data_IF_590050220983
#
_entry.id   IF_590050220983
#
_cell.length_a   1.000
_cell.length_b   1.000
_cell.length_c   1.000
_cell.angle_alpha   90.00
_cell.angle_beta   90.00
_cell.angle_gamma   90.00
#
_symmetry.space_group_name_H-M   'P 1'
#
loop_
_entity.id
_entity.type
_entity.pdbx_description
1 polymer ?
#
# COMPACT_ATOMS: atom_id res chain seq x y z
N UNK A 1 -17.44 9.01 6.66
CA UNK A 1 -16.53 9.19 6.10
C UNK A 1 -16.42 7.80 5.23
N UNK A 2 -15.72 8.23 3.49
CA UNK A 2 -15.48 7.28 2.62
C UNK A 2 -14.41 6.60 2.85
N UNK A 3 -14.51 5.48 2.66
CA UNK A 3 -13.32 4.26 3.35
C UNK A 3 -11.91 4.22 1.65
N UNK A 4 -11.07 5.06 2.49
CA UNK A 4 -10.14 5.34 0.86
C UNK A 4 -10.32 3.79 0.41
N UNK A 5 -9.61 4.01 -0.97
CA UNK A 5 -9.44 2.77 -1.63
C UNK A 5 -7.84 2.33 -1.74
N UNK A 6 -7.11 2.98 -0.82
CA UNK A 6 -6.05 2.54 -0.52
C UNK A 6 -5.41 3.43 1.33
N UNK A 7 -4.61 2.58 1.66
CA UNK A 7 -4.35 3.51 2.71
C UNK A 7 -2.85 3.45 2.56
N UNK A 8 -1.78 4.55 3.00
CA UNK A 8 -0.22 4.56 2.76
C UNK A 8 0.26 4.89 3.95
N UNK A 9 1.37 4.87 4.24
CA UNK A 9 2.65 5.74 5.26
C UNK A 9 3.76 5.52 4.86
N UNK A 10 4.65 6.12 5.39
CA UNK A 10 6.27 6.05 5.09
C UNK A 10 6.98 6.54 7.08
N UNK A 11 7.85 5.87 6.47
CA UNK A 11 9.19 5.93 7.15
C UNK A 11 10.35 7.09 6.43
N UNK A 12 11.93 6.68 7.42
CA UNK A 12 12.59 7.57 6.72
C UNK A 12 13.41 6.86 5.09
N UNK A 13 12.84 5.58 5.39
CA UNK A 13 13.58 4.97 4.00
C UNK A 13 12.85 3.80 3.45
N UNK A 14 11.27 3.99 3.76
CA UNK A 14 10.29 2.82 3.24
C UNK A 14 8.87 3.56 3.10
N UNK A 15 7.86 3.77 1.84
CA UNK A 15 7.02 3.71 1.79
C UNK A 15 6.42 2.73 1.85
N UNK A 16 4.78 2.28 2.59
CA UNK A 16 3.99 0.94 2.83
C UNK A 16 2.56 1.35 2.04
N UNK A 17 1.73 1.07 1.63
CA UNK A 17 0.25 0.90 0.63
C UNK A 17 0.27 -0.36 1.06
N UNK A 18 -1.32 0.12 1.68
CA UNK A 18 -2.10 -1.18 1.61
C UNK A 18 -3.45 -0.77 1.17
N UNK A 19 -4.23 -2.01 0.86
CA UNK A 19 -5.55 -1.94 0.17
C UNK A 19 -6.06 -3.61 0.13
N UNK A 20 -7.50 -3.85 -0.03
CA UNK A 20 -8.22 -4.88 0.10
C UNK A 20 -8.61 -5.09 -1.27
N UNK A 21 -8.65 -6.81 -1.45
CA UNK A 21 -8.92 -7.29 -2.97
C UNK A 21 -9.64 -8.46 -2.20
N UNK A 22 -11.19 -9.00 -3.43
CA UNK A 22 -11.85 -9.95 -2.99
C UNK A 22 -11.18 -11.03 -2.65
N UNK A 23 -11.83 -12.01 -1.60
CA UNK A 23 -11.07 -12.95 -1.13
C UNK A 23 -10.61 -14.26 -2.11
N UNK A 24 -11.45 -14.41 -3.57
CA UNK A 24 -11.05 -15.10 -4.47
C UNK A 24 -9.69 -15.00 -5.18
N UNK A 25 -9.14 -13.60 -5.08
CA UNK A 25 -7.89 -13.40 -5.73
C UNK A 25 -6.78 -13.90 -5.11
N UNK A 26 -5.88 -14.49 -5.93
CA UNK A 26 -4.63 -15.46 -5.76
C UNK A 26 -3.32 -14.09 -6.16
N UNK A 27 -2.48 -14.47 -5.63
CA UNK A 27 -0.72 -14.31 -6.55
C UNK A 27 -0.93 -13.88 -7.85
N UNK A 28 -1.65 -15.13 -8.62
CA UNK A 28 -1.65 -14.64 -10.19
C UNK A 28 -2.41 -14.26 -10.70
N UNK A 29 -3.28 -13.58 -10.24
CA UNK A 29 -4.49 -12.29 -10.29
C UNK A 29 -4.11 -11.07 -10.53
N UNK A 30 -2.84 -10.89 -9.72
CA UNK A 30 -2.22 -9.40 -9.38
C UNK A 30 -1.79 -9.30 -10.99
N UNK A 31 -2.09 -7.36 -11.06
CA UNK A 31 -1.63 -6.63 -12.08
C UNK A 31 -0.34 -6.18 -11.15
N UNK A 32 0.96 -6.21 -11.50
CA UNK A 32 2.23 -5.57 -10.51
C UNK A 32 2.83 -4.87 -11.47
N UNK A 33 3.19 -3.59 -12.20
CA UNK A 33 3.86 -2.91 -12.97
C UNK A 33 4.53 -1.48 -12.17
N UNK A 34 6.08 -1.82 -11.17
CA UNK A 34 6.39 -1.09 -10.52
C UNK A 34 7.62 -0.54 -11.35
N UNK A 35 7.84 0.50 -11.37
CA UNK A 35 9.33 0.97 -11.89
C UNK A 35 10.01 1.92 -10.67
N UNK A 36 10.77 2.80 -11.41
CA UNK A 36 11.94 3.78 -10.22
C UNK A 36 11.11 4.53 -10.17
N UNK A 37 9.90 5.07 -10.97
CA UNK A 37 9.24 6.47 -10.51
C UNK A 37 7.88 6.19 -10.76
N UNK A 38 7.27 5.59 -11.33
CA UNK A 38 5.76 4.93 -11.58
C UNK A 38 5.22 3.89 -11.36
N UNK A 39 3.67 3.63 -10.87
CA UNK A 39 3.31 2.36 -10.22
C UNK A 39 1.91 1.92 -10.87
N UNK A 40 1.75 0.85 -11.87
CA UNK A 40 0.91 0.37 -12.08
C UNK A 40 0.28 -0.85 -11.45
N UNK A 41 -0.65 -0.80 -10.27
CA UNK A 41 -0.81 -2.26 -9.06
C UNK A 41 -2.66 -1.94 -9.39
N UNK A 42 -2.88 -3.60 -9.00
CA UNK A 42 -4.11 -4.08 -9.14
C UNK A 42 -4.63 -5.61 -9.17
N UNK A 43 -5.51 -5.67 -9.93
CA UNK A 43 -6.33 -6.97 -10.14
C UNK A 43 -6.58 -7.23 -11.67
N UNK A 44 -5.88 -8.21 -12.57
CA UNK A 44 -5.82 -8.29 -13.81
C UNK A 44 -7.31 -8.77 -14.33
N UNK A 45 -7.94 -8.01 -15.23
CA UNK A 45 -8.90 -7.35 -15.94
C UNK A 45 -9.84 -6.63 -15.39
N UNK A 46 -9.61 -5.97 -14.37
CA UNK A 46 -10.20 -4.64 -13.43
C UNK A 46 -9.35 -3.22 -13.61
N UNK A 47 -10.23 -2.32 -13.45
CA UNK A 47 -9.15 -0.99 -12.95
C UNK A 47 -7.99 -1.42 -11.92
N UNK A 48 -6.94 -0.48 -12.42
CA UNK A 48 -5.98 -0.96 -11.40
C UNK A 48 -6.20 -0.06 -10.32
N UNK A 49 -5.89 -0.41 -8.99
CA UNK A 49 -5.93 0.31 -7.61
C UNK A 49 -5.05 1.58 -7.32
N UNK A 50 -4.24 1.17 -8.04
CA UNK A 50 -2.85 2.46 -8.15
C UNK A 50 -2.38 2.25 -9.84
N UNK A 51 -2.30 3.39 -10.29
CA UNK A 51 -1.93 4.04 -11.19
C UNK A 51 -1.54 5.38 -11.47
N UNK A 52 -0.08 5.94 -12.01
CA UNK A 52 0.33 7.35 -11.77
C UNK A 52 2.14 7.34 -11.46
N UNK A 53 2.51 8.17 -11.77
CA UNK A 53 3.92 9.02 -10.94
C UNK A 53 3.84 9.03 -9.72
N UNK A 54 5.29 8.18 -9.17
CA UNK A 54 5.43 8.21 -7.46
C UNK A 54 5.91 9.51 -7.70
N UNK A 55 5.74 10.34 -6.02
CA UNK A 55 6.23 11.54 -5.88
C UNK A 55 7.74 11.69 -5.70
N UNK A 56 8.75 10.73 -5.48
CA UNK A 56 10.02 10.39 -5.56
C UNK A 56 10.73 8.99 -6.30
N UNK A 57 11.71 8.71 -7.03
CA UNK A 57 11.91 7.82 -7.20
C UNK A 57 12.15 6.43 -5.97
N UNK A 58 12.41 5.27 -6.23
CA UNK A 58 12.57 4.38 -5.37
C UNK A 58 13.58 3.19 -6.33
N UNK A 59 14.31 2.55 -4.81
CA UNK A 59 15.51 1.66 -5.89
C UNK A 59 14.89 0.05 -5.52
N UNK A 60 13.88 -0.01 -5.41
CA UNK A 60 13.32 -1.41 -5.01
C UNK A 60 11.77 -1.48 -4.27
N UNK A 61 11.05 -2.45 -4.61
CA UNK A 61 9.82 -2.74 -4.13
C UNK A 61 9.20 -3.93 -3.98
N UNK A 62 8.89 -4.54 -3.10
CA UNK A 62 7.88 -5.57 -2.79
C UNK A 62 6.70 -5.56 -2.60
N UNK A 63 5.87 -7.03 -2.67
CA UNK A 63 4.87 -6.92 -2.28
C UNK A 63 3.98 -8.55 -1.52
N UNK A 64 3.16 -7.89 -0.83
CA UNK A 64 2.41 -9.36 -0.72
C UNK A 64 1.28 -9.22 -0.24
N UNK A 65 0.42 -10.83 -0.72
CA UNK A 65 -0.95 -10.96 -0.68
C UNK A 65 -1.43 -11.74 0.52
N UNK A 66 -1.93 -10.92 1.37
CA UNK A 66 -2.64 -11.95 2.89
C UNK A 66 -4.26 -12.35 2.33
N UNK A 67 -3.77 -13.85 1.85
CA UNK A 67 -4.99 -14.21 1.27
C UNK A 67 -5.91 -14.89 2.34
N UNK A 68 -5.90 -14.94 3.27
CA UNK A 68 -6.55 -15.27 4.64
C UNK A 68 -8.25 -13.85 4.72
N UNK A 69 -7.21 -12.55 4.81
CA UNK A 69 -7.84 -11.15 4.87
C UNK A 69 -8.05 -10.64 3.58
N UNK A 70 -7.37 -10.85 2.28
CA UNK A 70 -7.40 -10.37 0.84
C UNK A 70 -7.44 -8.70 0.82
N UNK A 71 -5.98 -9.07 1.75
CA UNK A 71 -5.05 -7.36 1.62
C UNK A 71 -4.06 -7.43 0.94
N UNK A 72 -3.56 -6.80 0.09
CA UNK A 72 -2.39 -6.34 -0.39
C UNK A 72 -1.72 -5.74 0.50
N UNK A 73 0.08 -5.66 0.85
CA UNK A 73 0.94 -4.66 1.09
C UNK A 73 2.02 -4.48 0.34
N UNK A 74 2.28 -3.36 0.04
CA UNK A 74 2.99 -3.19 -1.18
C UNK A 74 4.24 -2.09 -0.02
N UNK A 75 5.68 -2.57 -0.32
CA UNK A 75 6.69 -1.48 0.35
C UNK A 75 7.30 -1.35 -0.83
N UNK A 76 7.94 0.33 -0.54
CA UNK A 76 8.55 0.65 -1.58
C UNK A 76 9.84 1.05 -1.06
N UNK A 77 11.59 0.97 -1.44
CA UNK A 77 12.41 1.41 -0.84
C UNK A 77 13.00 2.70 -1.42
N UNK A 78 12.87 3.60 -0.12
CA UNK A 78 13.23 5.48 -1.02
C UNK A 78 14.42 5.01 -1.43
N UNK A 79 14.44 5.74 -2.66
CA UNK A 79 16.16 5.83 -3.42
C UNK A 79 16.97 7.10 -2.03
N UNK A 80 16.28 8.25 -1.87
CA UNK A 80 16.76 9.25 -1.08
C UNK A 80 16.15 9.26 0.23
N UNK A 81 16.76 8.27 1.25
CA UNK A 81 16.19 8.75 2.55
C UNK A 81 15.80 10.09 3.08
N UNK A 82 15.17 9.92 4.16
CA UNK A 82 15.06 11.11 5.39
C UNK A 82 13.77 12.15 4.35
N UNK A 83 13.77 11.61 2.73
CA UNK A 83 12.87 12.80 2.35
C UNK A 83 11.69 12.55 2.55
N UNK A 84 10.62 13.39 2.96
CA UNK A 84 9.10 13.04 3.44
C UNK A 84 8.49 13.11 1.87
N UNK A 85 7.52 12.04 1.56
CA UNK A 85 6.64 12.11 0.69
C UNK A 85 5.29 12.81 1.03
N UNK A 86 5.16 13.92 0.11
CA UNK A 86 3.69 14.95 0.63
C UNK A 86 2.61 14.13 0.52
N UNK A 87 3.02 13.16 -0.91
CA UNK A 87 1.37 12.48 -1.54
C UNK A 87 2.40 10.82 -2.01
N UNK A 88 1.64 10.05 -2.08
CA UNK A 88 2.12 8.89 -3.07
C UNK A 88 2.20 9.38 -4.28
N UNK A 89 1.22 9.54 -5.16
CA UNK A 89 1.21 9.83 -6.27
C UNK A 89 1.42 11.29 -6.81
N UNK A 90 2.17 11.87 -7.91
CA UNK A 90 1.92 13.50 -8.42
C UNK A 90 1.29 13.44 -9.70
N UNK A 91 1.31 12.39 -9.86
CA UNK A 91 0.11 12.58 -11.53
C UNK A 91 -0.34 10.98 -11.87
N UNK A 92 -1.47 11.15 -12.17
CA UNK A 92 -2.04 10.01 -12.60
C UNK A 92 -2.02 9.75 -14.26
N UNK A 93 -2.24 8.08 -14.45
CA UNK A 93 -1.97 7.89 -16.24
C UNK A 93 -2.93 8.51 -17.20
N UNK A 94 -2.79 9.11 -17.42
CA UNK A 94 -3.38 10.05 -18.96
C UNK A 94 -4.20 8.79 -19.63
N UNK A 95 -3.46 7.91 -20.01
CA UNK A 95 -4.15 7.05 -20.51
C UNK A 95 -5.07 5.74 -20.00
N UNK A 96 -5.53 6.14 -19.34
CA UNK A 96 -6.57 5.27 -18.23
C UNK A 96 -7.89 5.64 -19.54
N UNK A 97 -8.34 4.58 -19.93
CA UNK A 97 -9.78 4.99 -20.51
C UNK A 97 -11.17 5.04 -19.85
N UNK A 98 -10.74 4.95 -18.58
CA UNK A 98 -12.07 4.98 -17.61
C UNK A 98 -11.62 6.48 -16.99
N UNK A 99 -12.99 7.51 -17.05
CA UNK A 99 -13.29 8.94 -16.37
C UNK A 99 -13.23 8.75 -14.76
N UNK A 100 -13.63 7.65 -14.36
CA UNK A 100 -13.36 7.16 -13.05
C UNK A 100 -13.23 6.15 -12.43
N UNK A 101 -13.14 5.44 -11.24
CA UNK A 101 -13.15 4.00 -10.99
C UNK A 101 -14.14 3.97 -9.64
N UNK A 102 -14.55 3.01 -9.36
CA UNK A 102 -15.78 2.66 -8.33
C UNK A 102 -15.68 1.12 -7.85
N UNK A 103 -15.35 1.14 -6.17
CA UNK A 103 -15.20 0.13 -5.92
C UNK A 103 -16.82 -0.64 -5.41
N UNK A 104 -16.80 -1.92 -5.90
CA UNK A 104 -18.25 -2.60 -5.44
C UNK A 104 -18.49 -3.08 -4.32
N UNK A 105 -19.58 -2.27 -3.88
CA UNK A 105 -19.61 -2.21 -2.10
C UNK A 105 -20.91 -3.59 -1.88
N UNK A 106 -21.87 -3.89 -2.65
CA UNK A 106 -22.79 -4.78 -2.39
C UNK A 106 -22.39 -5.81 -3.61
N UNK A 107 -22.90 -7.25 -3.07
CA UNK A 107 -22.92 -7.85 -4.63
C UNK A 107 -24.50 -7.80 -5.51
N UNK A 108 -24.30 -7.75 -7.01
CA UNK A 108 -24.84 -7.42 -7.61
C UNK A 108 -25.38 -9.09 -8.66
N UNK A 109 -26.32 -9.52 -9.09
CA UNK A 109 -26.89 -10.38 -10.17
C UNK A 109 -27.54 -9.16 -11.49
N UNK A 110 -26.71 -9.19 -12.25
CA UNK A 110 -27.30 -8.94 -13.87
C UNK A 110 -28.60 -9.64 -13.64
N UNK A 111 -29.33 -8.90 -14.48
CA UNK A 111 -30.88 -8.80 -14.66
C UNK A 111 -31.20 -8.95 -16.21
N UNK A 112 -30.49 -8.69 -17.15
CA UNK A 112 -30.48 -8.66 -18.22
C UNK A 112 -28.34 -8.80 -19.11
N UNK A 113 -28.70 -8.90 -20.17
CA UNK A 113 -27.23 -8.74 -20.93
C UNK A 113 -26.77 -7.85 -21.10
N UNK A 114 -27.41 -6.73 -20.74
CA UNK A 114 -26.23 -5.51 -20.80
C UNK A 114 -26.06 -4.93 -19.35
N UNK A 115 -26.53 -5.98 -18.50
CA UNK A 115 -25.50 -5.56 -17.13
C UNK A 115 -25.00 -5.99 -16.74
N UNK A 116 -23.61 -5.72 -15.96
CA UNK A 116 -22.54 -6.28 -14.97
C UNK A 116 -22.86 -7.01 -13.87
N UNK A 117 -22.71 -8.22 -13.14
CA UNK A 117 -22.84 -8.74 -11.97
C UNK A 117 -21.38 -8.55 -11.40
N UNK A 118 -21.93 -7.96 -10.29
CA UNK A 118 -20.56 -7.46 -9.33
C UNK A 118 -20.71 -8.17 -8.35
N UNK A 119 -18.89 -8.33 -7.80
CA UNK A 119 -19.11 -8.91 -5.82
C UNK A 119 -18.27 -7.88 -5.15
N UNK A 120 -18.34 -7.71 -4.14
CA UNK A 120 -18.06 -6.77 -3.01
C UNK A 120 -16.51 -6.73 -3.44
N UNK A 121 -15.64 -5.66 -3.29
CA UNK A 121 -14.11 -4.88 -3.14
C UNK A 121 -13.69 -5.14 -4.23
N UNK A 122 -14.52 -5.58 -5.35
CA UNK A 122 -14.27 -5.11 -6.56
C UNK A 122 -13.95 -3.83 -7.09
N UNK A 123 -12.80 -3.26 -8.24
CA UNK A 123 -12.43 -1.83 -8.46
C UNK A 123 -12.75 -2.16 -9.76
N UNK A 124 -13.78 -1.85 -10.70
CA UNK A 124 -14.56 -1.60 -11.57
C UNK A 124 -14.04 0.07 -12.60
N UNK A 125 -14.02 -0.22 -13.75
CA UNK A 125 -13.43 1.15 -14.51
C UNK A 125 -15.08 1.85 -14.90
N UNK A 126 -14.84 2.89 -14.58
CA UNK A 126 -16.46 3.93 -15.25
C UNK A 126 -16.12 4.74 -16.65
N UNK A 127 -16.66 4.18 -17.29
CA UNK A 127 -16.76 5.08 -18.72
C UNK A 127 -17.53 6.37 -18.71
N UNK A 128 -19.13 6.59 -18.07
CA UNK A 128 -19.84 7.26 -17.89
C UNK A 128 -21.01 6.79 -17.13
N UNK A 129 -21.66 8.28 -16.62
CA UNK A 129 -22.97 8.32 -16.04
C UNK A 129 -23.97 8.90 -16.13
N UNK A 130 -24.99 8.79 -16.30
CA UNK A 130 -26.71 9.16 -16.41
C UNK A 130 -26.79 9.42 -15.42
N UNK A 131 -28.52 10.03 -15.50
CA UNK A 131 -29.00 10.90 -14.79
C UNK A 131 -30.48 9.68 -14.25
N UNK A 132 -29.74 8.57 -14.54
CA UNK A 132 -30.89 7.39 -14.43
C UNK A 132 -30.75 6.14 -13.14
N UNK A 133 -29.38 6.75 -12.70
CA UNK A 133 -29.02 5.68 -11.97
C UNK A 133 -28.22 4.67 -12.01
N UNK A 134 -27.66 4.69 -13.29
CA UNK A 134 -26.70 3.87 -13.95
C UNK A 134 -25.23 4.50 -14.28
N UNK A 135 -24.74 3.54 -14.32
CA UNK A 135 -23.11 4.12 -14.72
C UNK A 135 -22.61 2.89 -15.78
N UNK A 136 -21.76 3.23 -17.06
CA UNK A 136 -21.26 2.23 -18.01
C UNK A 136 -20.21 2.13 -17.30
N UNK A 137 -19.58 0.95 -17.16
CA UNK A 137 -18.43 0.30 -16.43
C UNK A 137 -17.57 -0.53 -17.31
N UNK A 138 -16.92 -1.25 -16.77
CA UNK A 138 -16.19 -2.57 -17.36
C UNK A 138 -15.94 -3.09 -16.16
N UNK A 139 -15.93 -4.51 -16.03
CA UNK A 139 -15.84 -5.49 -15.48
C UNK A 139 -15.18 -7.09 -16.66
N UNK A 140 -13.80 -7.00 -15.74
CA UNK A 140 -13.12 -8.45 -16.71
C UNK A 140 -13.18 -8.22 -17.84
N UNK A 141 -12.83 -6.72 -18.57
CA UNK A 141 -12.81 -6.49 -20.25
C UNK A 141 -14.55 -6.83 -20.70
N UNK A 142 -15.44 -6.93 -20.10
CA UNK A 142 -16.91 -6.87 -20.64
C UNK A 142 -17.56 -5.50 -20.04
N UNK A 143 -17.90 -4.79 -21.13
CA UNK A 143 -18.35 -3.61 -20.75
C UNK A 143 -19.97 -3.86 -20.67
N UNK A 144 -20.81 -3.24 -19.49
CA UNK A 144 -22.31 -3.19 -19.35
C UNK A 144 -22.60 -1.74 -18.21
N UNK A 145 -24.08 -2.28 -17.56
CA UNK A 145 -24.86 -1.13 -16.92
C UNK A 145 -24.61 -1.39 -15.67
N UNK A 146 -24.33 -0.79 -14.61
CA UNK A 146 -24.02 -0.99 -13.21
C UNK A 146 -24.71 0.00 -12.32
N UNK A 147 -25.50 -0.65 -11.89
CA UNK A 147 -26.61 0.18 -10.78
C UNK A 147 -25.15 1.30 -9.77
N UNK A 148 -25.62 2.51 -9.88
CA UNK A 148 -25.12 3.50 -9.11
C UNK A 148 -24.34 3.10 -7.80
N UNK A 149 -26.18 2.65 -6.93
CA UNK A 149 -26.14 2.34 -5.73
C UNK A 149 -25.48 1.24 -4.61
N UNK A 150 -24.69 0.60 -6.21
CA UNK A 150 -24.08 -0.58 -5.73
C UNK A 150 -22.25 -0.02 -5.41
N UNK A 151 -22.10 0.73 -5.74
CA UNK A 151 -20.83 1.28 -5.92
C UNK A 151 -20.38 2.11 -5.16
N UNK A 152 -19.01 2.85 -4.78
CA UNK A 152 -18.34 4.02 -4.64
C UNK A 152 -17.25 4.29 -5.39
N UNK A 153 -17.68 5.63 -6.25
CA UNK A 153 -16.81 5.98 -7.02
C UNK A 153 -15.72 6.86 -6.21
N UNK A 154 -14.81 6.60 -6.84
CA UNK A 154 -13.20 7.55 -6.01
C UNK A 154 -13.50 8.28 -7.33
N UNK A 155 -12.69 9.73 -6.90
CA UNK A 155 -11.85 10.70 -7.44
C UNK A 155 -10.87 9.90 -7.88
N UNK A 156 -10.64 10.00 -9.05
CA UNK A 156 -9.52 9.40 -9.62
C UNK A 156 -8.12 10.04 -9.06
N UNK A 157 -8.28 10.98 -8.50
CA UNK A 157 -6.70 12.02 -8.34
C UNK A 157 -7.46 11.93 -6.55
N UNK A 158 -7.78 11.74 -5.96
CA UNK A 158 -7.59 11.28 -4.67
C UNK A 158 -6.77 10.60 -4.06
N UNK A 159 -5.99 11.19 -3.70
CA UNK A 159 -4.78 10.68 -2.54
C UNK A 159 -5.61 10.62 -1.40
N UNK A 160 -5.86 9.25 -0.13
CA UNK A 160 -5.93 9.42 0.97
C UNK A 160 -4.33 9.92 1.53
N UNK A 161 -5.29 10.88 2.71
CA UNK A 161 -3.91 11.19 3.81
C UNK A 161 -3.01 10.41 4.42
N UNK A 162 -1.74 10.53 4.60
CA UNK A 162 -1.15 9.39 5.11
C UNK A 162 -1.56 9.26 6.25
N UNK A 163 -1.53 7.87 6.62
CA UNK A 163 -2.14 7.02 7.72
C UNK A 163 -1.18 7.55 9.07
N UNK A 164 -1.16 8.91 9.60
CA UNK A 164 0.11 9.46 10.64
C UNK A 164 -0.32 8.24 11.68
N UNK A 165 -1.14 7.35 12.27
CA UNK A 165 -1.24 6.10 13.42
C UNK A 165 -0.22 4.95 12.91
N UNK A 166 -0.89 4.84 11.82
CA UNK A 166 0.51 3.73 10.94
C UNK A 166 1.93 3.94 10.68
N UNK A 167 1.98 5.34 10.22
CA UNK A 167 3.66 6.22 10.02
C UNK A 167 4.02 6.16 11.44
N UNK A 168 3.60 6.46 12.99
CA UNK A 168 3.88 6.59 13.71
C UNK A 168 4.34 5.01 14.96
N UNK A 169 3.34 4.37 14.32
CA UNK A 169 3.73 2.94 14.69
C UNK A 169 5.07 2.17 13.87
N UNK A 170 4.86 2.22 12.70
CA UNK A 170 6.22 1.87 12.28
C UNK A 170 7.17 2.39 12.12
N UNK A 171 7.64 3.61 12.73
CA UNK A 171 8.62 4.28 12.91
C UNK A 171 9.30 3.80 14.62
N UNK A 172 8.60 3.41 15.13
CA UNK A 172 9.54 2.57 16.44
C UNK A 172 9.59 1.32 16.11
N UNK A 173 9.31 0.49 14.82
CA UNK A 173 10.14 -0.55 14.63
C UNK A 173 11.42 -0.88 14.31
N UNK A 174 11.60 0.60 13.57
CA UNK A 174 13.24 0.78 13.13
C UNK A 174 13.99 0.93 14.60
N UNK A 175 14.16 1.34 15.55
CA UNK A 175 14.63 1.71 16.12
C UNK A 175 15.05 0.74 17.53
N UNK A 176 14.74 -0.71 17.37
CA UNK A 176 14.66 -1.83 18.00
C UNK A 176 15.20 -2.61 17.29
N UNK A 177 16.75 -2.62 16.57
CA UNK A 177 17.47 -2.99 16.12
C UNK A 177 18.95 -3.53 17.51
N UNK A 178 18.81 -4.82 18.28
CA UNK A 178 19.96 -4.57 18.84
C UNK A 178 21.13 -4.35 18.49
N UNK A 179 21.81 -3.45 18.97
CA UNK A 179 23.36 -3.26 18.61
C UNK A 179 24.20 -4.31 19.30
N UNK A 180 25.19 -4.57 18.76
CA UNK A 180 25.86 -5.78 18.91
C UNK A 180 27.34 -5.03 19.97
N UNK A 181 26.70 -4.68 21.55
CA UNK A 181 27.20 -4.17 22.61
C UNK A 181 28.34 -4.75 22.89
N UNK A 182 29.83 -4.84 22.36
CA UNK A 182 30.71 -5.79 23.05
C UNK A 182 30.99 -4.83 24.03
N UNK A 183 30.71 -5.15 25.37
CA UNK A 183 31.42 -4.61 26.61
C UNK A 183 32.38 -6.11 26.75
N UNK A 184 33.51 -6.00 26.66
CA UNK A 184 34.62 -6.75 27.24
C UNK A 184 35.50 -5.37 28.10
N UNK A 185 35.51 -4.67 29.13
CA UNK A 185 37.11 -3.95 29.69
C UNK A 185 36.56 -3.39 31.03
N UNK A 186 37.05 -3.92 32.31
CA UNK A 186 37.38 -3.71 33.25
C UNK A 186 36.95 -4.32 34.26
N UNK A 187 37.52 -5.42 34.54
CA UNK A 187 37.30 -5.95 35.81
C UNK A 187 38.88 -5.29 37.11
N UNK A 188 38.94 -3.85 37.45
CA UNK A 188 39.71 -3.52 38.62
C UNK A 188 39.28 -4.14 39.58
N UNK A 189 40.09 -4.82 40.35
CA UNK A 189 40.23 -5.36 41.48
C UNK A 189 41.19 -3.93 42.27
N UNK A 190 40.35 -3.74 43.42
CA UNK A 190 41.05 -3.30 44.29
C UNK A 190 40.42 -3.50 45.75
N UNK A 191 41.67 -4.11 46.49
CA UNK A 191 41.68 -4.63 47.75
C UNK A 191 43.24 -3.96 48.85
N UNK A 192 42.48 -3.29 49.72
CA UNK A 192 43.96 -2.36 50.81
C UNK A 192 44.80 -3.76 51.34
N UNK A 193 46.34 -3.28 51.50
CA UNK A 193 47.22 -3.51 52.19
C UNK A 193 46.88 -4.52 53.56
N UNK A 194 48.33 -5.02 53.31
CA UNK A 194 48.76 -5.27 54.59
C UNK A 194 50.22 -5.40 54.05
N UNK A 195 50.72 -4.75 55.63
CA UNK A 195 52.72 -5.23 55.49
C UNK A 195 53.33 -6.56 55.48
N UNK A 196 54.38 -6.64 54.77
CA UNK A 196 55.71 -7.47 55.64
C UNK A 196 56.91 -7.22 54.76
N UNK A 197 57.94 -6.79 55.09
CA UNK A 197 59.03 -7.00 55.16
C UNK A 197 59.98 -7.54 54.01
N UNK A 198 60.88 -7.53 53.75
CA UNK A 198 63.12 -7.62 53.55
C UNK A 198 62.99 -9.01 52.85
N UNK A 199 64.21 -8.37 52.29
CA UNK A 199 65.33 -9.30 51.65
C UNK A 199 65.62 -9.72 50.20
N UNK A 200 66.43 -9.01 49.72
CA UNK A 200 67.63 -9.82 48.59
C UNK A 200 67.98 -11.07 49.13
N UNK A 201 68.04 -11.81 47.85
CA UNK A 201 69.78 -12.10 47.40
C UNK A 201 69.04 -13.20 46.15
#
# INVERSE_FOLDING_TARGET
MSVPLYTWHQNNSTVVIKFDVPAAVTKQDILSEITGSSIKFGVKGFAPHLDGQLANAIKGSRWTLKEDVGQIQILLDKSTQSIPWNNLITSFSSSSPFVSRARVMYEYSATNEEELSLLPYEVIGIFASDDSGWLEGERLGVKGAIPSNFVEIFQNDYQPLEDVEASAEFAKTEDNKPGKNNNESIKHHHHHHHHCYSLEF
#
